data_IF_986687271521
#
_entry.id   IF_986687271521
#
_cell.length_a   1.000
_cell.length_b   1.000
_cell.length_c   1.000
_cell.angle_alpha   90.00
_cell.angle_beta   90.00
_cell.angle_gamma   90.00
#
_symmetry.space_group_name_H-M   'P 1'
#
loop_
_entity.id
_entity.type
_entity.pdbx_description
1 polymer ?
#
# COMPACT_ATOMS: atom_id res chain seq x y z
N UNK A 1 -4.29 10.17 -26.28
CA UNK A 1 -4.59 10.31 -25.13
C UNK A 1 -5.59 9.17 -24.51
N UNK A 2 -4.84 8.12 -23.76
CA UNK A 2 -5.68 7.26 -22.71
C UNK A 2 -6.22 8.44 -21.47
N UNK A 3 -7.49 7.86 -21.36
CA UNK A 3 -7.85 8.75 -19.74
C UNK A 3 -7.35 7.88 -19.06
N UNK A 4 -6.54 8.28 -17.82
CA UNK A 4 -6.56 7.91 -16.56
C UNK A 4 -7.45 7.36 -15.71
N UNK A 5 -8.11 6.16 -15.78
CA UNK A 5 -9.30 6.54 -14.85
C UNK A 5 -8.86 6.34 -13.53
N UNK A 6 -8.15 6.63 -12.98
CA UNK A 6 -7.75 6.16 -11.43
C UNK A 6 -7.17 7.79 -11.28
N UNK A 7 -7.54 9.00 -12.08
CA UNK A 7 -6.92 9.97 -11.52
C UNK A 7 -7.58 10.77 -10.38
N UNK A 8 -9.06 10.74 -10.52
CA UNK A 8 -9.65 11.02 -8.68
C UNK A 8 -9.10 10.19 -7.81
N UNK A 9 -8.96 9.03 -7.91
CA UNK A 9 -8.13 8.16 -7.02
C UNK A 9 -6.96 8.53 -6.09
N UNK A 10 -6.13 9.02 -7.29
CA UNK A 10 -4.43 9.10 -7.24
C UNK A 10 -4.60 10.75 -6.49
N UNK A 11 -5.06 11.47 -7.29
CA UNK A 11 -5.47 12.72 -6.55
C UNK A 11 -6.06 13.18 -5.31
N UNK A 12 -6.85 12.19 -4.86
CA UNK A 12 -7.65 12.15 -3.45
C UNK A 12 -5.96 12.16 -2.61
N UNK A 13 -5.52 10.66 -2.70
CA UNK A 13 -4.84 10.21 -2.44
C UNK A 13 -3.65 10.82 -1.78
N UNK A 14 -3.09 11.45 -2.87
CA UNK A 14 -2.13 12.92 -2.48
C UNK A 14 -2.59 13.94 -1.78
N UNK A 15 -3.41 14.59 -2.12
CA UNK A 15 -3.96 15.64 -1.13
C UNK A 15 -4.43 15.28 0.61
N UNK A 16 -4.58 13.79 0.66
CA UNK A 16 -4.65 13.51 2.19
C UNK A 16 -5.95 13.37 2.15
N UNK A 17 -7.36 13.77 1.24
CA UNK A 17 -7.98 13.25 1.12
C UNK A 17 -8.81 11.40 1.18
N UNK A 18 -8.17 10.54 2.09
CA UNK A 18 -8.36 9.54 2.29
C UNK A 18 -9.54 8.96 1.70
N UNK A 19 -10.70 9.68 2.42
CA UNK A 19 -12.01 9.29 2.86
C UNK A 19 -12.50 9.55 1.21
N UNK A 20 -11.77 10.25 0.68
CA UNK A 20 -12.51 10.44 -0.71
C UNK A 20 -11.79 9.44 -1.46
N UNK A 21 -10.50 9.15 -1.36
CA UNK A 21 -10.05 8.07 -2.51
C UNK A 21 -10.93 6.83 -2.01
N UNK A 22 -11.06 6.35 -1.30
CA UNK A 22 -11.90 5.17 -0.81
C UNK A 22 -13.04 5.23 -1.50
N UNK A 23 -14.23 6.57 -1.45
CA UNK A 23 -15.56 6.56 -2.09
C UNK A 23 -14.94 6.49 -3.68
N UNK A 24 -14.33 7.17 -4.44
CA UNK A 24 -14.05 7.11 -5.61
C UNK A 24 -13.45 5.67 -6.17
N UNK A 25 -12.56 4.91 -5.48
CA UNK A 25 -12.32 3.54 -5.83
C UNK A 25 -13.76 2.44 -5.80
N UNK A 26 -14.43 2.76 -4.89
CA UNK A 26 -15.50 1.79 -4.69
C UNK A 26 -16.28 2.16 -5.90
N UNK A 27 -16.58 3.44 -6.28
CA UNK A 27 -17.58 3.71 -7.86
C UNK A 27 -16.71 3.25 -9.57
N UNK A 28 -15.52 3.12 -9.11
CA UNK A 28 -14.42 2.45 -10.63
C UNK A 28 -14.65 1.47 -10.68
N UNK A 29 -15.84 0.52 -11.45
CA UNK A 29 -15.66 -0.68 -12.02
C UNK A 29 -14.64 -1.12 -13.33
N UNK A 30 -13.75 -1.93 -13.13
CA UNK A 30 -12.65 -1.99 -14.14
C UNK A 30 -12.51 -3.62 -14.32
N UNK A 31 -12.58 -3.87 -15.17
CA UNK A 31 -12.57 -5.41 -15.99
C UNK A 31 -10.34 -5.33 -16.32
N UNK A 32 -9.77 -4.59 -16.03
CA UNK A 32 -8.43 -4.09 -16.30
C UNK A 32 -7.76 -4.99 -15.23
N UNK A 33 -6.85 -5.62 -14.85
CA UNK A 33 -5.98 -5.87 -13.45
C UNK A 33 -5.50 -5.20 -13.49
N UNK A 34 -4.19 -4.20 -14.15
CA UNK A 34 -3.55 -3.21 -13.64
C UNK A 34 -4.29 -2.66 -12.35
N UNK A 35 -5.45 -1.54 -13.30
CA UNK A 35 -6.62 -0.70 -12.78
C UNK A 35 -6.82 -1.40 -11.34
N UNK A 36 -7.77 -2.23 -11.22
CA UNK A 36 -7.93 -2.89 -9.88
C UNK A 36 -6.96 -2.79 -8.89
N UNK A 37 -5.39 -3.53 -9.36
CA UNK A 37 -4.82 -3.56 -8.63
C UNK A 37 -4.32 -2.17 -8.08
N UNK A 38 -4.41 -0.91 -9.00
CA UNK A 38 -3.74 -0.02 -8.52
C UNK A 38 -4.95 0.49 -7.65
N UNK A 39 -6.17 0.42 -7.88
CA UNK A 39 -7.25 1.16 -7.32
C UNK A 39 -7.39 0.80 -6.26
N UNK A 40 -6.74 -0.90 -5.34
CA UNK A 40 -6.88 -1.94 -4.21
C UNK A 40 -5.55 -0.94 -3.83
N UNK A 41 -4.25 -0.71 -4.32
CA UNK A 41 -3.39 -0.42 -3.42
C UNK A 41 -3.58 1.02 -2.47
N UNK A 42 -4.15 1.93 -3.11
CA UNK A 42 -4.82 3.53 -3.36
C UNK A 42 -5.55 3.19 -2.11
N UNK A 43 -6.81 2.19 -2.18
CA UNK A 43 -7.78 2.22 -1.23
C UNK A 43 -7.27 1.45 -0.16
N UNK A 44 -6.06 0.86 -0.06
CA UNK A 44 -5.38 -0.05 1.41
C UNK A 44 -4.53 1.12 1.83
N UNK A 45 -3.86 1.57 0.95
CA UNK A 45 -3.14 2.71 1.91
C UNK A 45 -3.75 4.07 2.22
N UNK A 46 -5.05 4.51 1.64
CA UNK A 46 -5.65 5.09 2.42
C UNK A 46 -6.56 4.90 3.61
N UNK A 47 -6.77 3.56 3.85
CA UNK A 47 -7.19 2.70 5.12
C UNK A 47 -6.19 3.01 6.21
N UNK A 48 -4.88 2.52 5.66
CA UNK A 48 -3.67 2.89 6.63
C UNK A 48 -3.29 3.84 7.46
N UNK A 49 -3.52 5.22 6.39
CA UNK A 49 -3.41 6.48 7.13
C UNK A 49 -4.84 6.96 7.59
N UNK A 50 -5.95 6.37 7.86
CA UNK A 50 -6.73 6.77 8.35
C UNK A 50 -6.87 6.02 10.03
N UNK A 51 -5.67 5.02 10.21
CA UNK A 51 -5.66 4.45 11.27
C UNK A 51 -5.80 3.19 10.72
N UNK A 52 -7.18 2.83 10.32
CA UNK A 52 -7.79 1.25 10.34
C UNK A 52 -6.72 0.29 9.02
N UNK A 53 -5.48 0.04 9.68
CA UNK A 53 -4.80 -1.10 9.41
C UNK A 53 -5.19 -2.31 9.81
N UNK A 54 -6.28 -2.56 10.68
CA UNK A 54 -7.30 -3.97 10.74
C UNK A 54 -7.67 -4.42 9.82
N UNK A 55 -8.05 -3.69 8.61
CA UNK A 55 -9.42 -3.56 7.80
C UNK A 55 -8.33 -4.21 6.44
N UNK A 56 -7.05 -3.57 6.47
CA UNK A 56 -5.99 -4.41 5.25
C UNK A 56 -5.53 -5.50 5.06
N UNK A 57 -5.69 -5.28 7.21
CA UNK A 57 -4.83 -7.16 7.51
C UNK A 57 -5.75 -7.85 7.32
N UNK A 58 -7.02 -7.77 7.33
CA UNK A 58 -8.26 -9.02 6.91
C UNK A 58 -8.52 -8.76 5.52
N UNK A 59 -8.43 -7.99 4.79
CA UNK A 59 -8.83 -8.07 3.54
C UNK A 59 -7.32 -9.05 2.49
N UNK A 60 -5.93 -8.76 3.01
CA UNK A 60 -5.30 -8.81 2.37
C UNK A 60 -4.67 -9.96 2.97
N UNK A 61 -4.71 -11.22 2.24
CA UNK A 61 -4.32 -12.35 2.92
C UNK A 61 -2.67 -12.58 2.87
N UNK A 62 -1.87 -13.27 4.10
CA UNK A 62 -1.19 -13.78 4.10
C UNK A 62 -0.05 -14.29 3.00
N UNK A 63 -0.74 -14.87 2.22
CA UNK A 63 -0.45 -16.13 1.03
C UNK A 63 -0.56 -14.97 -0.40
N UNK A 64 -0.58 -13.48 0.02
CA UNK A 64 -0.77 -13.10 -1.66
C UNK A 64 0.35 -13.11 -1.93
N UNK A 65 0.39 -13.28 -3.67
CA UNK A 65 1.57 -13.54 -4.27
C UNK A 65 1.96 -12.24 -5.00
N UNK A 66 1.28 -11.06 -4.87
CA UNK A 66 1.25 -10.18 -5.75
C UNK A 66 2.33 -9.45 -4.76
N UNK A 67 3.17 -8.90 -5.29
CA UNK A 67 4.30 -7.88 -4.60
C UNK A 67 3.93 -6.86 -3.61
N UNK A 68 3.11 -5.62 -4.37
CA UNK A 68 2.07 -4.89 -4.33
C UNK A 68 1.28 -4.98 -3.09
N UNK A 69 0.62 -5.54 -3.03
CA UNK A 69 -0.45 -6.01 -1.82
C UNK A 69 0.68 -6.62 -0.82
N UNK A 70 1.26 -7.35 -0.93
CA UNK A 70 2.16 -8.17 0.10
C UNK A 70 3.35 -6.81 0.78
N UNK A 71 3.49 -5.93 0.32
CA UNK A 71 3.81 -4.81 0.90
C UNK A 71 3.01 -3.48 1.72
N UNK A 72 2.03 -3.21 1.08
CA UNK A 72 0.70 -2.74 1.73
C UNK A 72 0.48 -3.47 2.69
N UNK A 73 0.41 -4.83 2.81
CA UNK A 73 -0.35 -5.82 4.11
C UNK A 73 1.46 -5.27 5.24
N UNK A 74 2.42 -5.28 4.62
CA UNK A 74 3.47 -5.64 5.48
C UNK A 74 3.28 -4.12 6.35
N UNK A 75 3.15 -2.65 5.17
CA UNK A 75 3.12 -1.69 5.96
C UNK A 75 1.87 -1.68 6.95
N UNK A 76 0.96 -2.35 6.80
CA UNK A 76 -0.77 -2.73 7.74
C UNK A 76 0.18 -2.89 8.58
N UNK A 77 1.21 -4.06 9.03
CA UNK A 77 1.59 -4.50 10.29
C UNK A 77 2.65 -3.99 10.98
N UNK A 78 3.29 -3.50 10.34
CA UNK A 78 4.25 -2.25 11.04
C UNK A 78 3.78 -0.90 12.04
N UNK A 79 2.46 -1.08 11.31
CA UNK A 79 2.01 -0.25 12.05
C UNK A 79 0.65 -0.43 14.01
N UNK A 80 1.36 -2.00 13.87
CA UNK A 80 1.14 -2.70 15.40
C UNK A 80 2.51 -2.80 16.00
N UNK A 81 2.65 -1.98 16.65
CA UNK A 81 3.32 -1.30 17.67
C UNK A 81 4.59 -2.55 18.58
N UNK A 82 4.16 -3.75 18.49
CA UNK A 82 5.06 -5.41 18.74
C UNK A 82 5.93 -5.70 17.65
N UNK A 83 5.60 -5.19 16.57
CA UNK A 83 6.23 -5.46 14.89
C UNK A 83 6.59 -4.72 14.22
N UNK A 84 6.70 -3.52 14.43
CA UNK A 84 7.40 -2.32 14.03
C UNK A 84 8.70 -2.38 13.95
N UNK A 85 9.77 -2.85 15.10
CA UNK A 85 11.05 -2.79 15.28
C UNK A 85 11.59 -4.29 14.15
N UNK A 86 10.34 -5.00 14.41
CA UNK A 86 10.85 -6.34 13.59
C UNK A 86 10.75 -6.30 11.91
N UNK A 87 9.81 -5.54 11.45
CA UNK A 87 9.32 -5.44 10.32
C UNK A 87 10.55 -3.90 9.78
N UNK A 88 11.04 -3.32 10.37
CA UNK A 88 11.98 -2.16 10.08
C UNK A 88 13.18 -3.10 9.72
N UNK A 89 13.56 -3.62 10.69
CA UNK A 89 15.06 -4.86 10.74
C UNK A 89 14.86 -5.72 9.21
N UNK A 90 13.65 -6.31 9.30
CA UNK A 90 13.64 -7.42 7.79
C UNK A 90 13.63 -6.33 6.41
N UNK A 91 13.02 -5.50 6.52
CA UNK A 91 13.10 -4.55 5.00
C UNK A 91 14.49 -4.07 5.27
N UNK A 92 14.92 -3.17 6.46
CA UNK A 92 16.69 -2.83 6.16
C UNK A 92 17.25 -4.11 5.86
N UNK A 93 17.30 -5.01 5.98
CA UNK A 93 18.05 -6.38 5.50
C UNK A 93 17.40 -6.38 3.99
N UNK A 94 16.40 -6.80 3.85
CA UNK A 94 16.00 -6.84 2.33
C UNK A 94 16.46 -5.79 1.22
N UNK A 95 16.53 -4.85 1.70
CA UNK A 95 17.29 -3.57 1.01
C UNK A 95 18.63 -3.84 0.74
N UNK A 96 19.06 -3.67 1.81
CA UNK A 96 20.80 -4.13 1.87
C UNK A 96 21.15 -4.82 1.19
N UNK A 97 20.03 -6.29 1.15
CA UNK A 97 21.06 -7.48 0.33
C UNK A 97 20.52 -7.42 -0.80
N UNK A 98 19.75 -6.44 -1.65
CA UNK A 98 19.35 -6.24 -2.62
C UNK A 98 18.30 -7.61 -3.55
N UNK A 99 17.54 -7.78 -2.15
CA UNK A 99 16.40 -9.10 -2.19
C UNK A 99 15.23 -8.64 -2.37
N UNK A 100 15.01 -6.99 -2.01
CA UNK A 100 13.50 -6.19 -2.02
C UNK A 100 13.16 -6.11 -3.04
N UNK A 101 11.72 -6.92 -2.98
CA UNK A 101 10.83 -6.52 -4.61
C UNK A 101 11.07 -5.15 -4.98
N UNK A 102 11.26 -4.70 -6.43
CA UNK A 102 10.80 -3.48 -6.90
C UNK A 102 10.16 -2.65 -7.26
N UNK A 103 9.11 -3.26 -7.53
CA UNK A 103 7.54 -2.82 -7.84
C UNK A 103 7.60 -1.24 -7.29
N UNK A 104 6.97 -0.32 -8.29
CA UNK A 104 6.96 1.18 -7.11
C UNK A 104 6.02 1.13 -5.47
N UNK A 105 5.40 0.20 -5.56
CA UNK A 105 4.39 0.30 -4.05
C UNK A 105 5.60 -0.57 -3.12
N UNK A 106 6.14 -1.61 -3.73
CA UNK A 106 7.00 -1.92 -2.89
C UNK A 106 8.19 -1.24 -2.09
N UNK A 107 8.98 -0.53 -3.35
CA UNK A 107 9.77 0.77 -2.75
C UNK A 107 8.93 2.14 -2.09
N UNK A 108 7.96 2.34 -2.53
CA UNK A 108 7.36 3.53 -1.33
C UNK A 108 7.34 2.90 -0.20
N UNK A 109 6.78 1.51 -0.21
CA UNK A 109 6.49 1.34 0.89
C UNK A 109 7.80 0.70 1.67
N UNK A 110 8.81 0.60 1.62
CA UNK A 110 10.05 0.15 1.66
C UNK A 110 10.69 1.64 2.50
N UNK A 111 10.96 2.65 1.58
CA UNK A 111 11.22 3.89 2.03
C UNK A 111 10.03 4.72 3.00
N UNK A 112 8.96 4.59 3.23
CA UNK A 112 8.06 5.06 4.18
C UNK A 112 8.52 4.04 5.28
N UNK A 113 8.87 3.12 5.86
CA UNK A 113 9.42 2.07 6.96
C UNK A 113 10.55 2.76 7.01
N UNK A 114 11.00 2.52 6.36
CA UNK A 114 12.95 3.47 6.58
C UNK A 114 12.71 4.74 7.30
N UNK A 115 12.25 5.43 6.55
CA UNK A 115 12.28 6.98 6.89
C UNK A 115 11.44 7.42 8.23
N UNK A 116 10.42 6.45 8.61
CA UNK A 116 10.29 6.49 10.36
C UNK A 116 11.32 6.02 11.48
N UNK A 117 12.46 5.32 10.89
CA UNK A 117 13.00 4.88 11.81
C UNK A 117 14.61 5.67 11.70
N UNK A 118 14.26 6.76 10.99
CA UNK A 118 15.75 7.59 10.89
C UNK A 118 15.93 8.95 12.16
#
# INVERSE_FOLDING_TARGET
MSVDRLFDIKNAFFLGHYQQCILEAQKLITKVEEEKLAKDVFTYRSYIAQGKASVVLSEISERTDNPSLKAVRRLAEYQTPSNKKRIANEVQTEVSSGTAPTDDTSCIVAALILNEEG
#
